data_IF_370144363514
#
_entry.id   IF_370144363514
#
_cell.length_a   1.000
_cell.length_b   1.000
_cell.length_c   1.000
_cell.angle_alpha   90.00
_cell.angle_beta   90.00
_cell.angle_gamma   90.00
#
_symmetry.space_group_name_H-M   'P 1'
#
loop_
_entity.id
_entity.type
_entity.pdbx_description
1 polymer ?
#
# COMPACT_ATOMS: atom_id res chain seq x y z
N UNK A 1 -3.31 -9.37 -11.27
CA UNK A 1 -2.56 -9.17 -11.31
C UNK A 1 -2.24 -8.66 -9.40
N UNK A 2 -0.88 -8.89 -9.39
CA UNK A 2 -0.23 -9.20 -8.25
C UNK A 2 0.21 -7.72 -7.47
N UNK A 3 0.08 -7.46 -6.37
CA UNK A 3 0.78 -6.26 -5.76
C UNK A 3 1.19 -6.52 -4.52
N UNK A 4 1.77 -5.84 -3.84
CA UNK A 4 2.19 -5.59 -2.64
C UNK A 4 2.23 -4.20 -1.84
N UNK A 5 1.18 -4.38 -0.75
CA UNK A 5 0.81 -3.20 0.08
C UNK A 5 2.13 -3.25 1.25
N UNK A 6 2.53 -1.88 1.41
CA UNK A 6 3.29 -2.14 2.47
C UNK A 6 3.27 -0.79 3.19
N UNK A 7 2.73 -1.37 4.86
CA UNK A 7 2.32 -0.50 5.80
C UNK A 7 3.41 -0.09 6.98
N UNK A 8 3.76 1.27 6.67
CA UNK A 8 5.08 1.96 7.08
C UNK A 8 4.73 2.94 8.23
N UNK A 9 4.99 2.85 9.46
CA UNK A 9 5.72 3.80 10.46
C UNK A 9 6.04 5.06 10.01
N UNK A 10 5.46 5.92 11.16
CA UNK A 10 5.71 7.49 10.67
C UNK A 10 7.75 7.46 10.58
N UNK A 11 8.33 6.70 11.46
CA UNK A 11 9.34 6.71 11.41
C UNK A 11 10.46 5.57 10.26
N UNK A 12 9.38 5.23 9.30
CA UNK A 12 10.04 4.71 8.32
C UNK A 12 9.91 3.30 7.97
N UNK A 13 9.59 2.37 9.73
CA UNK A 13 9.84 1.12 9.54
C UNK A 13 8.54 0.62 8.92
N UNK A 14 8.78 -1.09 7.79
CA UNK A 14 7.61 -1.20 7.88
C UNK A 14 7.30 -2.05 9.08
N UNK A 15 5.89 -2.13 9.35
CA UNK A 15 5.12 -2.92 9.86
C UNK A 15 4.36 -3.86 9.80
N UNK A 16 4.10 -4.21 8.87
CA UNK A 16 3.08 -5.30 7.99
C UNK A 16 2.88 -5.04 6.17
N UNK A 17 2.68 -6.36 5.82
CA UNK A 17 2.99 -6.40 4.65
C UNK A 17 1.78 -7.37 4.29
N UNK A 18 0.78 -6.59 2.92
CA UNK A 18 -0.07 -7.29 2.58
C UNK A 18 0.00 -7.83 1.23
N UNK A 19 -0.61 -8.96 0.79
CA UNK A 19 -0.36 -9.18 -0.78
C UNK A 19 -2.04 -8.73 -1.57
N UNK A 20 -2.06 -7.99 -2.84
CA UNK A 20 -3.12 -7.47 -3.21
C UNK A 20 -3.47 -8.05 -4.10
N UNK A 21 -4.35 -9.26 -4.63
CA UNK A 21 -4.35 -9.50 -5.87
C UNK A 21 -6.09 -8.92 -6.07
N UNK A 22 -5.95 -8.38 -7.73
CA UNK A 22 -7.03 -7.83 -8.19
C UNK A 22 -6.90 -7.82 -9.52
N UNK A 23 -7.76 -6.86 -10.07
CA UNK A 23 -7.50 -7.38 -11.59
C UNK A 23 -7.25 -6.13 -12.84
N UNK A 24 -6.85 -4.72 -11.63
CA UNK A 24 -6.03 -3.91 -12.62
C UNK A 24 -5.59 -3.07 -11.57
N UNK A 25 -4.63 -2.09 -11.58
CA UNK A 25 -3.95 -0.99 -10.78
C UNK A 25 -4.97 0.14 -10.04
N UNK A 26 -6.25 0.23 -10.71
CA UNK A 26 -7.25 1.06 -10.03
C UNK A 26 -7.72 -0.05 -9.11
N UNK A 27 -8.13 -0.83 -9.07
CA UNK A 27 -8.43 -1.78 -7.98
C UNK A 27 -7.43 -1.22 -7.08
N UNK A 28 -6.20 -2.22 -7.06
CA UNK A 28 -5.06 -2.03 -6.61
C UNK A 28 -4.72 -0.86 -5.60
N UNK A 29 -4.79 0.31 -6.33
CA UNK A 29 -4.99 1.42 -5.56
C UNK A 29 -6.00 1.78 -4.60
N UNK A 30 -6.97 1.31 -4.88
CA UNK A 30 -8.38 1.69 -3.88
C UNK A 30 -8.46 0.79 -2.73
N UNK A 31 -7.85 -0.64 -2.98
CA UNK A 31 -7.54 -1.58 -1.68
C UNK A 31 -6.57 -1.18 -0.87
N UNK A 32 -5.66 -0.34 -1.37
CA UNK A 32 -4.37 -0.01 -0.80
C UNK A 32 -4.95 1.29 0.17
N UNK A 33 -5.82 2.40 -0.23
CA UNK A 33 -5.99 3.38 0.60
C UNK A 33 -7.17 3.11 1.45
N UNK A 34 -7.89 1.80 1.33
CA UNK A 34 -8.60 1.38 1.92
C UNK A 34 -7.62 0.71 3.79
N UNK A 35 -7.03 0.22 3.16
CA UNK A 35 -5.81 -0.14 4.75
C UNK A 35 -4.82 0.98 5.03
N UNK A 36 -5.09 1.90 4.48
CA UNK A 36 -4.41 3.11 5.51
C UNK A 36 -5.09 3.37 6.37
N UNK A 37 -4.90 3.59 7.81
CA UNK A 37 -5.06 3.92 9.23
C UNK A 37 -4.31 4.84 9.57
N UNK A 38 -3.81 4.50 10.97
CA UNK A 38 -2.42 5.77 11.30
C UNK A 38 -1.16 5.78 10.78
N UNK A 39 -0.85 4.84 9.64
CA UNK A 39 0.25 4.29 8.95
C UNK A 39 0.03 4.87 7.52
N UNK A 40 1.20 5.25 7.05
CA UNK A 40 1.28 5.63 5.47
C UNK A 40 1.33 3.89 4.60
N UNK A 41 0.87 3.95 3.49
CA UNK A 41 0.52 2.17 2.59
C UNK A 41 1.12 2.55 2.00
N UNK A 42 2.52 1.81 1.14
CA UNK A 42 3.07 2.00 -0.31
C UNK A 42 2.77 0.71 -0.97
N UNK A 43 1.78 1.04 -2.17
CA UNK A 43 1.32 -0.23 -3.10
C UNK A 43 2.44 -0.18 -4.23
N UNK A 44 3.58 -1.67 -4.27
CA UNK A 44 4.53 -1.97 -4.96
C UNK A 44 3.73 -3.06 -6.15
N UNK A 45 4.35 -3.17 -6.57
CA UNK A 45 4.52 -4.24 -8.08
C UNK A 45 5.84 -4.61 -8.28
N UNK A 46 6.04 -5.53 -7.28
CA UNK A 46 7.52 -6.23 -7.63
C UNK A 46 8.75 -4.94 -6.87
N UNK A 47 9.35 -4.60 -7.82
CA UNK A 47 10.33 -3.46 -7.36
C UNK A 47 10.16 -2.15 -8.00
N UNK A 48 8.96 -2.50 -8.11
CA UNK A 48 8.33 -1.19 -8.71
C UNK A 48 7.02 -0.15 -7.70
N UNK A 49 7.34 1.11 -7.21
CA UNK A 49 6.47 1.66 -6.42
C UNK A 49 5.51 2.50 -7.18
N UNK A 50 4.07 2.40 -6.73
CA UNK A 50 3.25 2.52 -7.81
C UNK A 50 2.57 3.69 -7.05
N UNK A 51 2.48 4.05 -5.60
CA UNK A 51 1.87 5.16 -5.48
C UNK A 51 2.07 4.54 -3.33
N UNK A 52 2.20 6.10 -2.90
CA UNK A 52 2.52 5.95 -1.27
C UNK A 52 1.01 6.71 -1.20
N UNK A 53 0.61 6.02 0.30
CA UNK A 53 -0.50 6.76 0.62
C UNK A 53 -0.63 7.26 2.11
N UNK A 54 -0.91 8.50 2.06
CA UNK A 54 -0.48 9.15 3.38
C UNK A 54 -2.11 9.04 4.49
N UNK A 55 -1.95 8.58 5.38
CA UNK A 55 -3.07 8.94 6.39
C UNK A 55 -3.53 10.53 6.72
N UNK A 56 -4.65 10.49 7.05
CA UNK A 56 -5.62 11.50 6.90
C UNK A 56 -5.46 11.61 8.42
N UNK A 57 -5.52 13.12 8.70
CA UNK A 57 -5.76 13.55 10.15
C UNK A 57 -7.22 13.64 10.33
#
# INVERSE_FOLDING_TARGET
>A
MQYQAYIVRPDGHIVNRVDVVCTDEVEARRLAKQVVDRNAVELWQGDRLIERFEPEE
#
